data_IF_402202203368
#
_entry.id   IF_402202203368
#
_cell.length_a   1.000
_cell.length_b   1.000
_cell.length_c   1.000
_cell.angle_alpha   90.00
_cell.angle_beta   90.00
_cell.angle_gamma   90.00
#
_symmetry.space_group_name_H-M   'P 1'
#
loop_
_entity.id
_entity.type
_entity.pdbx_description
1 polymer ?
#
# COMPACT_ATOMS: atom_id res chain seq x y z
N UNK A 1 18.27 -4.50 -13.60
CA UNK A 1 18.99 -5.93 -13.05
C UNK A 1 20.03 -5.30 -11.94
N UNK A 2 21.40 -4.62 -12.25
CA UNK A 2 22.76 -4.61 -11.49
C UNK A 2 21.66 -3.68 -10.29
N UNK A 3 21.06 -2.52 -10.82
CA UNK A 3 20.84 -1.69 -9.76
C UNK A 3 19.23 -2.45 -8.88
N UNK A 4 18.53 -3.18 -9.88
CA UNK A 4 17.52 -3.35 -8.58
C UNK A 4 18.36 -4.48 -7.73
N UNK A 5 19.57 -5.15 -8.03
CA UNK A 5 19.73 -6.37 -7.23
C UNK A 5 20.63 -5.77 -6.02
N UNK A 6 21.15 -4.34 -5.84
CA UNK A 6 21.35 -3.17 -5.22
C UNK A 6 20.68 -2.76 -4.19
N UNK A 7 19.78 -2.93 -4.75
CA UNK A 7 17.87 -1.79 -4.20
C UNK A 7 17.68 -2.89 -3.04
N UNK A 8 17.68 -4.30 -3.33
CA UNK A 8 17.10 -5.75 -2.72
C UNK A 8 18.15 -5.40 -1.30
N UNK A 9 19.54 -5.78 -1.59
CA UNK A 9 20.19 -6.38 -1.06
C UNK A 9 20.77 -5.46 0.13
N UNK A 10 20.36 -3.88 -0.03
CA UNK A 10 20.08 -3.08 0.93
C UNK A 10 19.27 -3.07 1.95
N UNK A 11 18.07 -3.70 1.50
CA UNK A 11 16.78 -3.93 2.17
C UNK A 11 16.92 -5.18 2.76
N UNK A 12 17.61 -5.88 2.20
CA UNK A 12 18.09 -7.19 3.23
C UNK A 12 18.90 -7.10 4.31
N UNK A 13 20.11 -6.48 3.82
CA UNK A 13 20.71 -6.08 5.11
C UNK A 13 20.21 -5.12 6.03
N UNK A 14 19.28 -4.19 6.10
CA UNK A 14 18.58 -4.10 7.13
C UNK A 14 17.83 -4.70 8.10
N UNK A 15 17.66 -5.88 7.41
CA UNK A 15 16.92 -6.92 8.16
C UNK A 15 17.74 -7.93 8.76
N UNK A 16 18.91 -8.24 7.77
CA UNK A 16 19.83 -9.05 8.48
C UNK A 16 20.41 -8.78 9.88
N UNK A 17 20.46 -7.72 10.13
CA UNK A 17 20.81 -6.91 11.67
C UNK A 17 20.12 -7.34 12.85
N UNK A 18 18.59 -7.64 12.78
CA UNK A 18 17.72 -7.26 13.35
C UNK A 18 17.69 -8.46 14.08
N UNK A 19 17.16 -9.01 15.24
CA UNK A 19 16.09 -10.02 16.32
C UNK A 19 15.34 -10.35 14.71
N UNK A 20 14.89 -11.83 14.73
CA UNK A 20 14.02 -12.97 14.22
C UNK A 20 12.32 -11.92 14.04
N UNK A 21 12.40 -11.20 15.72
CA UNK A 21 10.92 -10.50 15.94
C UNK A 21 11.07 -9.13 15.43
N UNK A 22 12.00 -8.79 15.60
CA UNK A 22 12.39 -7.31 15.42
C UNK A 22 12.00 -7.05 13.80
N UNK A 23 12.66 -7.85 12.50
CA UNK A 23 12.90 -7.98 11.27
C UNK A 23 11.58 -8.05 10.69
N UNK A 24 10.58 -8.97 11.26
CA UNK A 24 9.20 -9.29 11.34
C UNK A 24 8.62 -8.05 11.57
N UNK A 25 8.58 -7.68 12.63
CA UNK A 25 8.00 -6.43 12.88
C UNK A 25 8.31 -4.67 12.00
N UNK A 26 9.46 -5.05 11.82
CA UNK A 26 9.71 -4.08 10.98
C UNK A 26 9.86 -4.06 9.31
N UNK A 27 9.63 -5.06 9.09
CA UNK A 27 9.34 -5.38 7.63
C UNK A 27 7.44 -5.25 7.38
N UNK A 28 6.64 -5.56 8.63
CA UNK A 28 5.13 -5.20 8.53
C UNK A 28 5.39 -3.73 8.25
N UNK A 29 6.06 -2.62 9.28
CA UNK A 29 5.82 -1.25 9.02
C UNK A 29 5.87 -1.04 7.90
N UNK A 30 6.97 -1.49 7.19
CA UNK A 30 7.41 -0.64 5.90
C UNK A 30 6.32 -0.86 4.72
N UNK A 31 6.05 -2.48 4.82
CA UNK A 31 4.96 -2.42 3.99
C UNK A 31 3.31 -1.42 4.24
N UNK A 32 3.46 -1.25 5.57
CA UNK A 32 2.09 -0.14 6.01
C UNK A 32 2.44 1.11 5.12
N UNK A 33 3.61 1.40 5.23
CA UNK A 33 3.64 3.32 4.86
C UNK A 33 3.53 2.85 3.69
N UNK A 34 4.39 1.98 2.71
CA UNK A 34 4.79 2.13 1.29
C UNK A 34 2.61 1.71 0.52
N UNK A 35 1.87 0.76 1.51
CA UNK A 35 0.60 1.04 1.22
C UNK A 35 0.31 2.30 1.41
N UNK A 36 0.47 3.07 2.44
CA UNK A 36 -0.07 4.28 2.48
C UNK A 36 0.24 5.71 1.67
N UNK A 37 1.37 5.15 0.91
CA UNK A 37 1.87 6.20 -0.10
C UNK A 37 1.37 5.56 -1.39
N UNK A 38 1.16 4.72 -1.87
CA UNK A 38 0.23 4.39 -3.16
C UNK A 38 -1.19 5.04 -2.73
N UNK A 39 -1.91 4.69 -1.68
CA UNK A 39 -3.40 5.13 -1.89
C UNK A 39 -3.13 6.74 -1.57
N UNK A 40 -2.25 7.32 -0.80
CA UNK A 40 -2.04 9.02 -0.59
C UNK A 40 -1.89 9.67 -1.87
N UNK A 41 -1.15 8.79 -3.04
CA UNK A 41 -1.24 9.06 -4.38
C UNK A 41 -2.06 8.53 -5.39
N UNK A 42 -3.10 8.01 -4.98
CA UNK A 42 -3.60 6.89 -6.25
C UNK A 42 -5.41 7.65 -5.60
N UNK A 43 -5.62 8.47 -5.05
CA UNK A 43 -6.85 8.74 -4.76
C UNK A 43 -6.55 9.92 -4.83
N UNK A 44 -7.92 10.91 -5.09
CA UNK A 44 -8.55 11.93 -5.57
C UNK A 44 -7.62 12.92 -3.83
N UNK A 45 -7.43 13.61 -4.64
CA UNK A 45 -6.19 14.59 -3.41
C UNK A 45 -7.43 15.14 -2.18
N UNK A 46 -7.12 14.65 -0.97
CA UNK A 46 -7.73 15.57 0.16
C UNK A 46 -7.18 17.37 0.25
N UNK A 47 -7.97 18.43 0.49
CA UNK A 47 -7.50 19.44 0.91
C UNK A 47 -6.62 19.69 1.87
N UNK A 48 -6.83 18.95 3.01
CA UNK A 48 -6.12 18.89 4.20
C UNK A 48 -5.40 18.27 4.25
N UNK A 49 -3.74 18.45 4.62
CA UNK A 49 -2.99 17.93 5.12
C UNK A 49 -3.26 16.24 6.14
N UNK A 50 -4.32 16.47 6.75
CA UNK A 50 -5.07 15.20 8.00
C UNK A 50 -6.38 15.23 7.09
N UNK A 51 -5.82 14.01 6.25
CA UNK A 51 -6.77 12.71 5.57
C UNK A 51 -7.87 11.73 6.37
N UNK A 52 -8.88 12.46 6.72
CA UNK A 52 -9.38 11.59 7.32
C UNK A 52 -9.68 9.46 7.15
N UNK A 53 -9.26 9.50 6.13
CA UNK A 53 -9.23 8.19 5.57
C UNK A 53 -7.98 7.23 6.92
N UNK A 54 -6.98 7.77 6.58
CA UNK A 54 -6.39 7.39 7.29
C UNK A 54 -5.83 7.57 8.61
N UNK A 55 -6.87 8.57 9.52
CA UNK A 55 -6.57 8.39 10.69
C UNK A 55 -7.32 7.33 11.34
N UNK A 56 -7.23 6.89 12.61
CA UNK A 56 -7.27 6.02 13.24
C UNK A 56 -8.52 5.14 13.46
N UNK A 57 -10.00 5.91 12.80
CA UNK A 57 -11.36 5.27 12.18
C UNK A 57 -11.64 5.42 11.40
N UNK A 58 -10.41 5.81 10.18
CA UNK A 58 -10.70 5.75 9.08
C UNK A 58 -10.68 4.41 8.36
N UNK A 59 -11.06 4.34 6.83
CA UNK A 59 -10.96 3.36 5.72
C UNK A 59 -9.78 2.77 6.09
N UNK A 60 -8.49 3.28 5.64
CA UNK A 60 -7.49 2.82 5.84
C UNK A 60 -6.56 2.89 6.97
N UNK A 61 -6.97 3.01 8.36
CA UNK A 61 -6.45 3.09 9.36
C UNK A 61 -5.39 1.78 9.57
N UNK A 62 -5.81 0.69 9.19
CA UNK A 62 -5.39 -0.41 9.64
C UNK A 62 -4.30 -0.82 8.34
N UNK A 63 -3.45 -1.88 8.49
CA UNK A 63 -2.79 -2.55 7.68
C UNK A 63 -3.64 -3.91 6.96
N UNK A 64 -4.44 -4.14 7.16
CA UNK A 64 -5.48 -5.39 7.02
C UNK A 64 -6.33 -4.36 5.76
N UNK A 65 -6.82 -3.02 6.46
CA UNK A 65 -7.98 -2.15 5.38
C UNK A 65 -7.01 -2.04 4.56
N UNK A 66 -6.21 -1.37 4.33
CA UNK A 66 -5.38 -1.10 3.24
C UNK A 66 -4.93 -2.48 1.91
N UNK A 67 -4.64 -3.32 3.08
CA UNK A 67 -4.17 -4.52 2.08
C UNK A 67 -5.62 -5.16 1.34
N UNK A 68 -6.55 -4.99 2.03
CA UNK A 68 -7.84 -5.30 1.34
C UNK A 68 -8.48 -4.21 0.23
N UNK A 69 -8.42 -3.16 0.50
CA UNK A 69 -8.65 -2.07 -0.57
C UNK A 69 -7.81 -1.93 -1.59
N UNK A 70 -6.42 -2.26 -1.15
CA UNK A 70 -5.42 -2.02 -2.34
C UNK A 70 -5.89 -3.24 -3.45
N UNK A 71 -6.03 -4.68 -3.15
CA UNK A 71 -6.86 -5.72 -3.79
C UNK A 71 -8.05 -5.15 -4.57
N UNK A 72 -8.85 -4.21 -3.60
CA UNK A 72 -10.82 -4.33 -4.20
C UNK A 72 -10.33 -2.88 -5.18
N UNK A 73 -9.70 -2.12 -4.91
CA UNK A 73 -9.44 -1.06 -6.45
C UNK A 73 -8.64 -1.42 -7.25
N UNK A 74 -7.82 -2.96 -7.08
CA UNK A 74 -7.38 -3.49 -8.72
C UNK A 74 -6.00 -2.85 -8.42
N UNK A 75 -5.56 -2.38 -7.47
CA UNK A 75 -4.03 -2.13 -7.77
C UNK A 75 -3.02 -2.74 -7.41
N UNK A 76 -3.35 -4.51 -6.31
CA UNK A 76 -2.81 -5.36 -6.81
C UNK A 76 -3.58 -7.01 -6.74
N UNK A 77 -2.67 -7.62 -6.95
CA UNK A 77 -3.60 -9.14 -7.35
C UNK A 77 -3.67 -9.51 -6.32
N UNK A 78 -4.84 -10.70 -6.05
CA UNK A 78 -4.90 -11.36 -5.28
C UNK A 78 -3.91 -12.23 -4.43
N UNK A 79 -3.23 -12.33 -5.13
CA UNK A 79 -1.83 -13.47 -4.85
C UNK A 79 -1.31 -11.96 -4.29
N UNK A 80 -1.04 -11.16 -4.51
CA UNK A 80 0.11 -10.31 -3.47
C UNK A 80 -0.71 -9.78 -2.32
N UNK A 81 -2.49 -9.66 -2.29
CA UNK A 81 -2.94 -9.35 -1.11
C UNK A 81 -2.55 -10.66 0.04
N UNK A 82 -2.47 -11.73 -0.39
CA UNK A 82 -2.01 -13.18 0.36
C UNK A 82 -1.09 -13.10 0.67
N UNK A 83 -0.32 -12.52 0.06
CA UNK A 83 1.38 -12.83 0.37
C UNK A 83 1.50 -11.24 1.86
N UNK A 84 1.20 -10.44 1.51
CA UNK A 84 0.71 -9.37 2.43
C UNK A 84 0.11 -9.40 3.63
N UNK A 85 -1.03 -10.32 3.62
CA UNK A 85 -1.54 -10.76 4.90
C UNK A 85 -1.02 -11.86 5.55
N UNK A 86 -0.44 -12.53 5.11
CA UNK A 86 0.84 -13.34 5.52
C UNK A 86 1.80 -12.79 6.21
N UNK A 87 2.34 -11.53 5.65
CA UNK A 87 3.39 -10.74 6.35
C UNK A 87 2.55 -9.91 7.93
N UNK A 88 1.39 -9.40 7.40
CA UNK A 88 0.58 -9.40 8.97
C UNK A 88 0.13 -9.73 9.69
N UNK A 89 0.04 -11.20 9.32
CA UNK A 89 -0.33 -12.47 10.12
C UNK A 89 0.96 -12.26 11.06
N UNK A 90 2.26 -12.38 10.50
CA UNK A 90 3.54 -13.22 11.20
C UNK A 90 3.74 -11.69 12.23
N UNK A 91 3.74 -10.19 11.56
CA UNK A 91 3.44 -9.01 12.40
C UNK A 91 2.87 -9.22 13.82
N UNK A 92 1.77 -9.12 13.74
CA UNK A 92 0.34 -9.31 14.68
C UNK A 92 1.27 -10.64 15.75
N UNK A 93 1.47 -11.68 15.13
CA UNK A 93 2.15 -12.88 16.08
C UNK A 93 3.44 -12.25 17.27
N UNK A 94 4.43 -11.82 16.10
CA UNK A 94 5.13 -11.11 17.11
C UNK A 94 5.15 -10.13 17.74
N UNK A 95 3.99 -9.27 17.61
CA UNK A 95 3.08 -8.10 18.71
C UNK A 95 2.55 -8.26 19.98
N UNK A 96 2.09 -9.29 19.85
CA UNK A 96 1.22 -10.26 20.60
C UNK A 96 1.75 -10.80 21.63
N UNK A 97 2.34 -11.93 21.23
CA UNK A 97 2.96 -13.19 22.06
C UNK A 97 3.91 -12.44 22.84
N UNK A 98 4.28 -12.96 24.34
CA UNK A 98 5.05 -12.00 25.31
C UNK A 98 6.33 -12.86 24.88
N UNK A 99 6.53 -14.53 24.70
CA UNK A 99 7.46 -15.09 24.33
C UNK A 99 8.40 -14.95 22.95
N UNK A 100 9.48 -15.34 22.84
CA UNK A 100 10.46 -14.50 22.05
C UNK A 100 10.52 -15.68 21.04
N UNK A 101 9.14 -15.00 19.77
CA UNK A 101 9.16 -15.31 18.35
C UNK A 101 10.44 -15.71 17.55
N UNK A 102 11.21 -16.72 17.12
CA UNK A 102 11.75 -16.88 16.13
C UNK A 102 11.49 -17.69 14.93
N UNK A 103 12.00 -17.63 13.42
CA UNK A 103 12.00 -18.30 12.36
C UNK A 103 12.46 -19.78 12.51
N UNK A 104 12.64 -20.40 13.74
CA UNK A 104 12.39 -21.92 13.98
C UNK A 104 11.21 -22.16 14.52
N UNK A 105 10.34 -21.55 15.18
CA UNK A 105 9.16 -21.51 15.56
C UNK A 105 7.99 -22.83 14.50
N UNK A 106 7.09 -23.32 14.44
CA UNK A 106 6.53 -24.29 13.63
C UNK A 106 5.60 -23.33 12.61
N UNK A 107 4.61 -22.29 13.76
CA UNK A 107 3.91 -21.20 13.32
C UNK A 107 4.21 -20.51 12.03
N UNK A 108 5.62 -19.74 12.52
CA UNK A 108 6.47 -18.81 11.85
C UNK A 108 6.90 -19.88 10.45
N UNK A 109 6.90 -20.75 10.66
CA UNK A 109 7.58 -21.92 9.40
C UNK A 109 6.62 -21.97 8.54
N UNK A 110 5.22 -22.16 9.06
CA UNK A 110 4.08 -22.76 7.93
C UNK A 110 3.54 -21.35 7.65
N UNK A 111 3.46 -20.55 7.98
CA UNK A 111 3.02 -19.22 7.48
C UNK A 111 4.32 -18.38 6.52
N UNK A 112 5.27 -18.69 6.77
CA UNK A 112 6.73 -18.22 5.59
C UNK A 112 6.31 -19.09 4.41
N UNK A 113 6.17 -20.48 5.07
CA UNK A 113 6.30 -21.62 3.45
C UNK A 113 5.06 -20.89 2.40
N UNK A 114 4.19 -20.49 3.18
CA UNK A 114 2.90 -20.35 2.30
C UNK A 114 3.30 -19.24 1.69
N UNK A 115 4.39 -18.24 2.24
CA UNK A 115 4.62 -16.38 1.49
C UNK A 115 5.48 -16.84 0.56
N UNK A 116 6.10 -18.37 0.40
CA UNK A 116 7.48 -18.13 -0.46
C UNK A 116 7.17 -18.99 -1.63
N UNK A 117 5.48 -19.94 -1.81
CA UNK A 117 5.41 -20.56 -2.69
C UNK A 117 4.89 -19.77 -3.95
N UNK A 118 4.62 -18.50 -3.75
CA UNK A 118 3.91 -17.06 -4.63
C UNK A 118 5.15 -16.65 -5.85
N UNK A 119 6.70 -17.22 -5.39
CA UNK A 119 7.45 -16.90 -6.31
C UNK A 119 7.75 -18.65 -6.89
N UNK A 120 6.70 -19.17 -8.19
CA UNK A 120 7.21 -20.04 -9.10
C UNK A 120 8.52 -19.37 -9.78
N UNK A 121 8.90 -18.48 -9.73
CA UNK A 121 10.24 -18.06 -10.45
C UNK A 121 11.43 -18.23 -9.69
N UNK A 122 11.25 -19.31 -8.29
CA UNK A 122 12.26 -19.62 -7.44
C UNK A 122 12.51 -20.99 -7.65
N UNK A 123 11.68 -21.78 -8.63
CA UNK A 123 12.09 -23.01 -8.97
C UNK A 123 13.05 -23.17 -10.01
N UNK A 124 13.33 -22.15 -10.70
CA UNK A 124 13.86 -22.60 -11.92
C UNK A 124 15.30 -21.44 -11.25
N UNK A 125 15.49 -20.76 -10.57
CA UNK A 125 16.41 -19.94 -9.64
C UNK A 125 17.24 -20.96 -8.80
N UNK A 126 16.93 -21.33 -8.05
CA UNK A 126 17.24 -21.88 -6.75
C UNK A 126 17.14 -23.58 -6.85
N UNK A 127 16.97 -23.96 -8.23
CA UNK A 127 17.09 -25.75 -8.97
C UNK A 127 17.91 -26.65 -8.35
N UNK A 128 18.32 -26.06 -7.11
CA UNK A 128 19.49 -27.28 -6.74
C UNK A 128 19.74 -26.90 -4.76
N UNK A 129 18.84 -26.15 -3.86
CA UNK A 129 18.53 -26.26 -2.58
C UNK A 129 17.54 -25.48 -2.08
N UNK A 130 16.65 -25.28 -2.71
CA UNK A 130 15.69 -24.78 -1.78
C UNK A 130 15.51 -25.20 -0.43
N UNK A 131 15.22 -26.60 -0.24
CA UNK A 131 15.31 -27.14 1.16
C UNK A 131 16.47 -26.84 2.12
N UNK A 132 17.26 -26.34 1.10
CA UNK A 132 18.34 -25.79 2.59
C UNK A 132 18.12 -24.64 2.98
N UNK A 133 17.62 -23.33 2.39
CA UNK A 133 17.10 -22.44 2.82
C UNK A 133 16.85 -22.36 4.00
N UNK A 134 17.19 -21.66 4.67
CA UNK A 134 16.68 -21.09 6.34
C UNK A 134 14.95 -20.33 6.19
N UNK A 135 14.04 -20.69 7.03
CA UNK A 135 13.18 -19.74 7.12
C UNK A 135 13.20 -17.85 7.10
N UNK A 136 14.59 -17.73 7.63
CA UNK A 136 14.46 -16.46 8.12
C UNK A 136 14.86 -15.62 6.46
N UNK A 137 15.59 -16.38 5.85
CA UNK A 137 16.23 -16.33 4.36
C UNK A 137 14.94 -16.02 2.78
N UNK A 138 14.47 -17.60 3.05
CA UNK A 138 13.01 -17.35 2.56
C UNK A 138 11.66 -16.04 2.49
N UNK A 139 11.87 -15.34 3.75
CA UNK A 139 11.33 -14.56 4.63
C UNK A 139 11.51 -12.94 4.05
N UNK A 140 13.17 -12.98 4.10
CA UNK A 140 13.14 -11.95 4.01
C UNK A 140 13.43 -11.73 2.13
N UNK A 141 13.67 -12.44 1.69
CA UNK A 141 13.46 -12.71 -0.23
C UNK A 141 12.34 -12.20 -0.46
N UNK A 142 11.16 -13.03 0.41
CA UNK A 142 9.89 -12.75 -0.11
C UNK A 142 9.54 -11.20 0.16
N UNK A 143 9.98 -10.68 1.32
CA UNK A 143 10.04 -10.04 1.80
C UNK A 143 10.33 -8.72 0.41
N UNK A 144 11.75 -8.55 0.78
CA UNK A 144 12.41 -7.63 -0.54
C UNK A 144 11.43 -7.43 -1.85
N UNK A 145 10.96 -8.70 -2.43
CA UNK A 145 10.59 -9.10 -3.56
C UNK A 145 8.96 -8.15 -3.68
N UNK A 146 8.48 -8.44 -2.52
CA UNK A 146 7.00 -7.75 -2.13
C UNK A 146 7.13 -6.08 -2.58
N UNK A 147 7.93 -6.30 -1.52
CA UNK A 147 8.37 -4.30 -1.27
C UNK A 147 9.15 -3.71 -2.88
N UNK A 148 9.75 -4.63 -3.77
CA UNK A 148 10.35 -4.09 -4.98
C UNK A 148 8.99 -3.75 -5.98
N UNK A 149 7.93 -4.85 -5.81
CA UNK A 149 6.85 -4.95 -6.62
C UNK A 149 6.13 -3.44 -6.07
N UNK A 150 5.13 -3.14 -4.81
CA UNK A 150 4.67 -1.83 -4.27
C UNK A 150 5.58 -0.73 -4.48
N UNK A 151 6.97 -0.91 -4.74
CA UNK A 151 7.77 0.45 -5.14
C UNK A 151 7.05 0.57 -6.47
N UNK A 152 7.18 -0.50 -7.07
CA UNK A 152 6.83 0.02 -8.69
C UNK A 152 5.40 0.45 -8.81
N UNK A 153 4.51 -0.39 -7.86
CA UNK A 153 3.44 0.24 -8.28
C UNK A 153 3.24 1.72 -7.74
N UNK A 154 3.96 1.68 -6.94
CA UNK A 154 3.70 3.15 -6.18
C UNK A 154 3.93 4.36 -7.23
N UNK A 155 5.11 3.85 -8.14
CA UNK A 155 5.57 4.54 -8.88
C UNK A 155 4.88 4.95 -10.52
N UNK A 156 3.97 3.47 -10.20
CA UNK A 156 2.85 3.62 -11.79
C UNK A 156 1.63 4.02 -11.64
N UNK A 157 0.85 4.10 -10.51
CA UNK A 157 -0.31 4.67 -10.11
C UNK A 157 -0.67 6.05 -10.35
N UNK A 158 -1.33 6.05 -11.46
CA UNK A 158 -2.08 7.34 -11.34
C UNK A 158 -2.86 8.03 -10.00
N UNK A 159 -3.13 9.46 -10.00
CA UNK A 159 -4.12 9.49 -9.25
C UNK A 159 -5.52 9.86 -9.94
N UNK A 160 -6.79 9.55 -8.95
CA UNK A 160 -8.05 9.38 -9.59
C UNK A 160 -7.83 11.05 -9.59
N UNK A 161 -9.20 11.20 -10.65
CA UNK A 161 -9.78 12.59 -10.77
C UNK A 161 -10.89 13.07 -9.85
N UNK A 162 -10.81 13.78 -9.47
CA UNK A 162 -12.05 14.60 -8.81
C UNK A 162 -13.24 14.41 -10.21
N UNK A 163 -14.81 14.11 -10.01
CA UNK A 163 -15.19 14.53 -10.57
C UNK A 163 -16.01 15.90 -11.04
N UNK A 164 -16.22 16.09 -11.96
CA UNK A 164 -16.37 17.74 -12.60
C UNK A 164 -17.69 18.27 -11.65
N UNK A 165 -18.27 19.13 -11.33
CA UNK A 165 -19.88 19.62 -10.59
C UNK A 165 -20.89 19.34 -11.52
N UNK A 166 -21.65 18.49 -10.87
CA UNK A 166 -22.78 17.21 -11.69
C UNK A 166 -24.36 17.97 -12.16
N UNK A 167 -24.13 19.24 -10.78
CA UNK A 167 -25.54 20.39 -11.10
C UNK A 167 -25.38 20.77 -12.05
N UNK A 168 -24.75 20.92 -13.25
CA UNK A 168 -24.87 22.19 -14.11
C UNK A 168 -24.39 23.56 -13.61
N UNK A 169 -24.40 23.45 -12.58
CA UNK A 169 -23.36 25.00 -11.78
C UNK A 169 -21.84 24.87 -12.05
N UNK A 170 -21.50 24.82 -13.47
CA UNK A 170 -20.61 25.62 -14.35
C UNK A 170 -19.79 26.73 -13.29
N UNK A 171 -19.03 27.20 -13.14
CA UNK A 171 -18.68 28.69 -13.40
C UNK A 171 -18.93 29.57 -14.04
N UNK A 172 -19.04 28.78 -15.25
CA UNK A 172 -19.85 29.64 -16.57
C UNK A 172 -21.33 30.30 -16.55
N UNK A 173 -22.05 28.88 -16.12
CA UNK A 173 -23.27 28.62 -16.12
C UNK A 173 -23.65 29.36 -14.66
N UNK A 174 -22.76 29.76 -13.30
CA UNK A 174 -23.14 31.04 -12.42
C UNK A 174 -22.77 32.35 -13.13
N UNK A 175 -21.67 32.59 -13.55
CA UNK A 175 -21.15 34.17 -14.05
C UNK A 175 -22.15 34.08 -15.08
N UNK A 176 -22.71 33.48 -16.04
CA UNK A 176 -24.15 33.71 -17.15
C UNK A 176 -25.34 33.57 -16.34
N UNK A 177 -25.98 33.26 -15.09
CA UNK A 177 -26.57 33.57 -14.41
C UNK A 177 -27.03 35.21 -13.81
N UNK A 178 -25.57 35.20 -13.00
CA UNK A 178 -25.54 36.61 -12.13
C UNK A 178 -25.09 37.58 -13.10
N UNK A 179 -25.11 37.64 -14.91
CA UNK A 179 -24.79 38.69 -15.61
C UNK A 179 -26.47 38.79 -16.10
N UNK A 180 -26.78 37.97 -16.36
CA UNK A 180 -28.28 37.92 -16.61
C UNK A 180 -29.34 39.16 -15.53
N UNK A 181 -29.03 38.60 -14.17
CA UNK A 181 -29.84 39.27 -13.25
C UNK A 181 -29.44 40.62 -13.19
N UNK A 182 -27.74 40.51 -13.10
CA UNK A 182 -27.81 42.14 -13.12
C UNK A 182 -27.54 43.33 -14.42
N UNK A 183 -28.29 42.72 -15.59
CA UNK A 183 -28.82 42.97 -16.82
C UNK A 183 -30.48 43.17 -16.76
N UNK A 184 -31.09 42.66 -15.74
CA UNK A 184 -32.21 42.74 -15.88
C UNK A 184 -32.77 44.20 -14.62
N UNK A 185 -31.72 44.16 -13.59
CA UNK A 185 -32.10 45.40 -12.65
C UNK A 185 -31.59 46.55 -13.00
N UNK A 186 -31.06 46.76 -13.97
CA UNK A 186 -30.11 47.94 -14.80
C UNK A 186 -31.79 48.51 -15.64
N UNK A 187 -32.13 47.74 -16.51
CA UNK A 187 -33.28 48.05 -17.22
C UNK A 187 -34.95 49.08 -16.31
N UNK A 188 -35.26 48.07 -15.19
CA UNK A 188 -35.62 48.35 -14.26
C UNK A 188 -35.23 49.71 -13.57
N UNK A 189 -34.38 50.57 -13.37
CA UNK A 189 -33.78 51.80 -12.70
C UNK A 189 -34.35 52.72 -13.53
N UNK A 190 -34.24 52.26 -14.88
CA UNK A 190 -34.63 53.65 -16.55
C UNK A 190 -35.68 53.87 -16.57
N UNK A 191 -37.00 53.57 -15.48
CA UNK A 191 -38.38 53.28 -15.83
C UNK A 191 -39.04 53.90 -14.72
N UNK A 192 -38.26 54.90 -13.91
CA UNK A 192 -39.08 56.16 -13.02
C UNK A 192 -38.60 57.25 -13.93
#
# INVERSE_FOLDING_TARGET
MKEEIKILDKQVNQLNNESDRACIILAGSIIDDVLYKIFDRYLVSFPSSNDPLFNNNGALSTLSNKIDLAYRFGIISNQMCKSLHSIRKLRNICAHEYESITFNDQKVKDISNNLFNITKLTSAVISQNVEKINTRAKFTFAFSYLIHELNIIHKSVKPLESKEMEFGLTETAAKEYIESKTSNNLNDENKN
#
